data_IF_543542683614
#
_entry.id   IF_543542683614
#
_cell.length_a   1.000
_cell.length_b   1.000
_cell.length_c   1.000
_cell.angle_alpha   90.00
_cell.angle_beta   90.00
_cell.angle_gamma   90.00
#
_symmetry.space_group_name_H-M   'P 1'
#
loop_
_entity.id
_entity.type
_entity.pdbx_description
1 polymer ?
#
# COMPACT_ATOMS: atom_id res chain seq x y z
N UNK A 1 -18.56 21.50 -4.92
CA UNK A 1 -18.05 20.47 -3.43
C UNK A 1 -16.87 20.29 -3.85
N UNK A 2 -15.64 20.69 -3.99
CA UNK A 2 -14.28 20.47 -4.36
C UNK A 2 -13.76 19.54 -3.63
N UNK A 3 -13.10 18.57 -4.31
CA UNK A 3 -12.28 17.48 -3.82
C UNK A 3 -11.09 18.62 -3.60
N UNK A 4 -11.08 19.41 -2.65
CA UNK A 4 -9.63 19.69 -2.47
C UNK A 4 -8.29 18.75 -1.80
N UNK A 5 -7.26 18.49 -2.61
CA UNK A 5 -6.48 17.57 -1.99
C UNK A 5 -5.98 18.93 -0.77
N UNK A 6 -6.02 18.86 0.43
CA UNK A 6 -5.20 19.55 1.51
C UNK A 6 -3.77 19.49 1.78
N UNK A 7 -3.37 18.81 0.43
CA UNK A 7 -1.50 18.64 1.05
C UNK A 7 -1.24 19.09 -0.74
N UNK A 8 -0.17 19.84 -1.09
CA UNK A 8 0.86 20.25 -2.28
C UNK A 8 0.73 19.28 -3.20
N UNK A 9 0.35 19.54 -4.45
CA UNK A 9 0.77 18.80 -5.43
C UNK A 9 1.78 17.95 -5.43
N UNK A 10 2.66 18.40 -5.16
CA UNK A 10 3.94 17.35 -4.93
C UNK A 10 4.55 16.69 -3.78
N UNK A 11 3.48 16.64 -2.97
CA UNK A 11 3.11 15.94 -1.89
C UNK A 11 2.50 14.33 -1.76
N UNK A 12 3.22 13.34 -1.49
CA UNK A 12 2.25 11.53 -1.39
C UNK A 12 1.62 12.24 -0.11
N UNK A 13 0.74 10.84 -0.61
CA UNK A 13 -0.42 10.73 0.43
C UNK A 13 0.79 10.02 1.58
N UNK A 14 0.06 9.74 2.49
CA UNK A 14 1.07 9.16 3.67
C UNK A 14 1.45 7.60 3.78
N UNK A 15 2.22 7.23 3.05
CA UNK A 15 3.09 6.10 2.64
C UNK A 15 3.36 5.26 4.11
N UNK A 16 3.04 3.57 4.43
CA UNK A 16 2.88 2.80 5.61
C UNK A 16 2.93 1.52 4.48
N UNK A 17 3.97 0.98 5.25
CA UNK A 17 4.45 -0.68 4.28
C UNK A 17 4.96 -1.42 5.96
N UNK A 18 3.70 -2.77 5.80
CA UNK A 18 3.61 -3.70 6.34
C UNK A 18 4.05 -4.79 5.38
N UNK A 19 5.13 -5.73 5.85
CA UNK A 19 6.15 -6.94 5.64
C UNK A 19 5.31 -8.00 6.10
N UNK A 20 5.27 -9.10 5.67
CA UNK A 20 4.47 -10.33 5.79
C UNK A 20 3.06 -10.40 6.09
N UNK A 21 2.28 -9.43 5.39
CA UNK A 21 0.96 -9.14 5.94
C UNK A 21 0.21 -10.77 5.58
N UNK A 22 0.83 -11.35 4.44
CA UNK A 22 -0.17 -12.96 4.25
C UNK A 22 1.20 -13.67 4.79
N UNK A 23 0.52 -14.56 6.32
CA UNK A 23 2.17 -15.85 6.77
C UNK A 23 2.04 -16.28 5.72
N UNK A 24 0.78 -16.86 5.05
CA UNK A 24 1.17 -18.36 3.80
C UNK A 24 2.11 -17.71 2.38
N UNK A 25 2.36 -16.74 2.59
CA UNK A 25 2.87 -16.54 0.85
C UNK A 25 4.97 -16.19 0.97
N UNK A 26 5.11 -16.68 0.53
CA UNK A 26 6.75 -16.55 0.44
C UNK A 26 7.62 -15.38 0.64
N UNK A 27 6.62 -14.30 -0.20
CA UNK A 27 6.75 -12.58 -0.12
C UNK A 27 5.69 -11.97 0.15
N UNK A 28 5.02 -11.17 1.33
CA UNK A 28 4.05 -10.55 1.40
C UNK A 28 4.36 -8.95 1.42
N UNK A 29 3.42 -7.97 1.06
CA UNK A 29 3.41 -6.63 1.70
C UNK A 29 2.20 -5.67 1.65
N UNK A 30 1.08 -5.13 2.75
CA UNK A 30 0.01 -4.66 2.91
C UNK A 30 1.00 -2.96 2.42
N UNK A 31 0.68 -2.39 1.39
CA UNK A 31 0.50 -1.02 1.22
C UNK A 31 0.08 -0.29 1.07
N UNK A 32 0.15 0.86 2.02
CA UNK A 32 -1.04 1.66 2.61
C UNK A 32 -0.65 3.09 1.79
N UNK A 33 -1.53 3.61 1.41
CA UNK A 33 -0.88 5.53 0.65
C UNK A 33 -2.46 6.20 1.02
N UNK A 34 -2.59 6.24 2.20
CA UNK A 34 -3.70 7.19 2.97
C UNK A 34 -5.04 6.10 2.66
N UNK A 35 -5.88 6.27 1.95
CA UNK A 35 -7.58 5.85 2.22
C UNK A 35 -6.97 4.32 1.17
N UNK A 36 -5.93 4.64 0.02
CA UNK A 36 -5.51 3.41 -0.61
C UNK A 36 -5.00 2.07 -0.01
N UNK A 37 -5.63 1.09 -0.24
CA UNK A 37 -4.43 -0.30 0.44
C UNK A 37 -4.45 -1.51 -1.09
N UNK A 38 -3.21 -1.78 -0.82
CA UNK A 38 -3.24 -2.60 -1.51
C UNK A 38 -2.27 -4.26 -1.15
N UNK A 39 -2.83 -5.13 -0.91
CA UNK A 39 -2.03 -6.71 -0.69
C UNK A 39 -1.50 -7.06 -1.83
N UNK A 40 -0.15 -6.90 -1.62
CA UNK A 40 1.01 -7.90 -2.40
C UNK A 40 1.19 -8.89 -1.87
N UNK A 41 0.68 -10.11 -2.52
CA UNK A 41 1.24 -11.41 -2.20
C UNK A 41 1.90 -12.79 -3.35
N UNK A 42 3.52 -12.81 -2.60
CA UNK A 42 4.02 -13.15 -4.00
C UNK A 42 4.30 -15.06 -3.58
N UNK A 43 4.33 -15.63 -4.61
CA UNK A 43 4.06 -17.36 -4.58
C UNK A 43 4.97 -17.74 -5.93
N UNK A 44 5.98 -18.54 -5.56
CA UNK A 44 6.76 -19.45 -6.08
C UNK A 44 6.04 -20.26 -6.74
N UNK A 45 6.24 -20.77 -7.92
CA UNK A 45 5.67 -22.17 -8.62
C UNK A 45 7.09 -22.40 -9.94
N UNK A 46 7.41 -23.79 -9.73
CA UNK A 46 8.43 -24.26 -10.58
C UNK A 46 7.66 -24.75 -11.90
#
# INVERSE_FOLDING_TARGET
MSLVRTRPDDELRPLSLELGAVPNAEGSCLITTGNTRVLCAASVAE
#
